data_IF_344838959408
#
_entry.id   IF_344838959408
#
_cell.length_a   1.000
_cell.length_b   1.000
_cell.length_c   1.000
_cell.angle_alpha   90.00
_cell.angle_beta   90.00
_cell.angle_gamma   90.00
#
_symmetry.space_group_name_H-M   'P 1'
#
loop_
_entity.id
_entity.type
_entity.pdbx_description
1 polymer ?
#
# COMPACT_ATOMS: atom_id res chain seq x y z
N UNK A 1 -36.93 36.55 23.99
CA UNK A 1 -37.77 35.50 23.21
C UNK A 1 -36.47 35.23 21.94
N UNK A 2 -36.38 36.30 21.48
CA UNK A 2 -35.71 36.88 20.09
C UNK A 2 -34.12 35.44 20.22
N UNK A 3 -33.48 36.16 21.44
CA UNK A 3 -32.46 35.13 21.51
C UNK A 3 -32.52 33.44 21.21
N UNK A 4 -33.29 33.30 21.96
CA UNK A 4 -34.26 31.83 21.91
C UNK A 4 -34.25 31.29 20.58
N UNK A 5 -34.91 32.14 19.50
CA UNK A 5 -35.40 32.01 18.47
C UNK A 5 -33.63 31.76 17.61
N UNK A 6 -32.73 32.72 17.75
CA UNK A 6 -31.48 33.21 16.98
C UNK A 6 -30.73 31.72 17.14
N UNK A 7 -30.73 30.93 18.39
CA UNK A 7 -30.18 30.12 18.99
C UNK A 7 -30.52 28.54 18.15
N UNK A 8 -31.79 28.80 17.91
CA UNK A 8 -32.58 27.58 17.63
C UNK A 8 -32.21 27.48 16.36
N UNK A 9 -32.04 28.74 15.21
CA UNK A 9 -31.78 28.86 13.72
C UNK A 9 -30.18 28.12 13.68
N UNK A 10 -29.29 28.57 14.69
CA UNK A 10 -28.07 28.21 14.50
C UNK A 10 -27.73 26.91 14.49
N UNK A 11 -28.57 26.48 15.96
CA UNK A 11 -28.31 24.50 15.41
C UNK A 11 -29.13 23.74 14.57
N UNK A 12 -30.25 24.28 13.82
CA UNK A 12 -30.45 24.05 12.31
C UNK A 12 -29.73 24.31 11.59
N UNK A 13 -28.74 25.18 11.17
CA UNK A 13 -27.77 25.33 10.50
C UNK A 13 -26.71 24.60 10.31
N UNK A 14 -26.49 23.85 11.40
CA UNK A 14 -25.35 22.91 11.42
C UNK A 14 -25.89 21.46 11.29
N UNK A 15 -27.16 21.26 11.08
CA UNK A 15 -27.66 19.78 10.67
C UNK A 15 -27.62 20.01 9.14
N UNK A 16 -27.43 20.95 8.41
CA UNK A 16 -27.69 21.15 7.48
C UNK A 16 -26.19 21.43 6.94
N UNK A 17 -25.36 20.61 7.33
CA UNK A 17 -23.83 20.22 7.21
C UNK A 17 -24.16 18.99 6.49
N UNK A 18 -24.52 18.51 4.82
CA UNK A 18 -24.24 17.77 4.12
C UNK A 18 -22.80 17.36 4.40
N UNK A 19 -22.39 15.95 4.97
CA UNK A 19 -21.07 15.14 4.88
C UNK A 19 -21.33 15.03 3.16
N UNK A 20 -19.98 15.24 3.19
CA UNK A 20 -19.91 15.08 1.18
C UNK A 20 -20.69 13.97 0.73
N UNK A 21 -21.55 13.70 -0.18
CA UNK A 21 -21.99 12.82 -0.96
C UNK A 21 -20.78 12.03 -1.54
N UNK A 22 -20.80 11.14 -0.57
CA UNK A 22 -20.19 9.54 -1.12
C UNK A 22 -20.52 9.36 -2.39
N UNK A 23 -20.88 10.18 -3.44
CA UNK A 23 -21.40 9.58 -5.16
C UNK A 23 -20.79 8.02 -4.33
N UNK A 24 -21.69 6.86 -4.76
CA UNK A 24 -21.68 5.44 -4.41
C UNK A 24 -20.18 5.28 -5.39
N UNK A 25 -19.18 5.35 -4.41
CA UNK A 25 -17.66 4.91 -5.21
C UNK A 25 -17.90 4.10 -5.85
N UNK A 26 -18.14 4.44 -7.06
CA UNK A 26 -18.18 3.31 -8.00
C UNK A 26 -16.57 2.63 -7.65
N UNK A 27 -16.51 1.78 -7.70
CA UNK A 27 -15.27 0.86 -7.42
C UNK A 27 -14.69 1.00 -8.72
N UNK A 28 -14.15 1.93 -9.36
CA UNK A 28 -13.40 2.10 -10.47
C UNK A 28 -12.10 1.37 -9.62
N UNK A 29 -12.52 0.14 -10.44
CA UNK A 29 -11.26 -1.06 -10.27
C UNK A 29 -10.23 -0.60 -10.71
N UNK A 30 -8.94 0.16 -9.98
CA UNK A 30 -7.99 0.61 -10.35
C UNK A 30 -7.16 -0.05 -11.06
N UNK A 31 -7.67 -0.07 -12.66
CA UNK A 31 -6.52 -0.99 -13.23
C UNK A 31 -5.18 -0.35 -13.80
N UNK A 32 -4.45 0.67 -12.83
CA UNK A 32 -3.46 1.26 -12.97
C UNK A 32 -2.05 0.05 -12.79
N UNK A 33 -0.99 0.12 -13.05
CA UNK A 33 0.23 -0.99 -12.87
C UNK A 33 0.32 -1.61 -11.48
N UNK A 34 0.58 0.39 -11.43
CA UNK A 34 0.55 0.41 -9.42
C UNK A 34 -0.35 -0.32 -8.81
N UNK A 35 -1.90 -0.31 -8.61
CA UNK A 35 -2.65 -1.23 -8.28
C UNK A 35 -2.32 -2.63 -8.64
N UNK A 36 -2.33 -2.98 -9.15
CA UNK A 36 -1.99 -4.39 -9.90
C UNK A 36 -0.89 -4.74 -9.25
N UNK A 37 0.42 -4.39 -9.13
CA UNK A 37 1.40 -4.56 -8.59
C UNK A 37 1.44 -5.10 -7.36
N UNK A 38 0.58 -4.21 -6.29
CA UNK A 38 0.48 -3.85 -5.20
C UNK A 38 -0.57 -4.51 -4.93
N UNK A 39 -1.55 -5.30 -5.16
CA UNK A 39 -2.03 -6.23 -4.98
C UNK A 39 -2.13 -7.47 -5.48
N UNK A 40 -1.10 -7.97 -6.65
CA UNK A 40 -1.05 -9.22 -7.37
C UNK A 40 -0.38 -10.32 -6.04
N UNK A 41 -0.85 -11.21 -6.03
CA UNK A 41 -0.66 -12.57 -5.02
C UNK A 41 0.92 -13.62 -5.77
N UNK A 42 1.90 -13.20 -5.14
CA UNK A 42 2.90 -13.93 -5.27
C UNK A 42 3.26 -15.43 -4.67
N UNK A 43 1.80 -16.63 -5.18
CA UNK A 43 1.46 -17.88 -4.54
C UNK A 43 3.35 -18.46 -4.57
N UNK A 44 4.16 -18.36 -5.48
CA UNK A 44 5.47 -19.14 -5.29
C UNK A 44 6.26 -18.15 -3.76
N UNK A 45 5.95 -17.73 -3.34
CA UNK A 45 6.67 -16.44 -2.23
C UNK A 45 5.76 -17.39 -0.35
N UNK A 46 6.08 -18.21 -0.56
CA UNK A 46 5.35 -18.88 0.75
C UNK A 46 6.11 -19.28 1.99
N UNK A 47 7.41 -18.63 2.34
CA UNK A 47 8.09 -19.02 3.13
C UNK A 47 6.98 -18.31 4.55
N UNK A 48 7.63 -19.41 6.10
CA UNK A 48 6.79 -19.34 6.88
C UNK A 48 5.48 -19.50 6.62
N UNK A 49 4.98 -20.00 5.65
CA UNK A 49 3.39 -20.66 5.40
C UNK A 49 2.64 -21.70 6.61
N UNK A 50 3.42 -21.95 7.22
CA UNK A 50 3.20 -23.21 8.64
C UNK A 50 3.02 -22.43 9.72
N UNK A 51 3.74 -21.01 9.58
CA UNK A 51 3.56 -20.46 11.34
C UNK A 51 2.16 -19.44 10.89
N UNK A 52 1.82 -19.33 9.79
CA UNK A 52 0.92 -18.42 9.57
C UNK A 52 -1.02 -18.98 9.18
N UNK A 53 -0.85 -20.14 8.89
CA UNK A 53 -1.77 -21.32 9.35
C UNK A 53 -2.66 -21.24 10.64
N UNK A 54 -1.30 -21.27 11.48
CA UNK A 54 -1.69 -21.23 12.91
C UNK A 54 -2.59 -20.46 13.11
N UNK A 55 -2.66 -19.40 12.60
CA UNK A 55 -3.14 -18.01 13.25
C UNK A 55 -4.86 -17.93 12.04
N UNK A 56 -5.80 -17.99 12.85
CA UNK A 56 -7.20 -17.83 12.39
C UNK A 56 -7.61 -16.49 10.87
N UNK A 57 -6.54 -15.66 11.30
CA UNK A 57 -6.75 -14.75 10.44
C UNK A 57 -6.58 -15.04 8.74
N UNK A 58 -5.41 -15.84 9.01
CA UNK A 58 -4.37 -15.88 7.47
C UNK A 58 -5.08 -17.41 7.17
N UNK A 59 -6.14 -17.68 7.34
CA UNK A 59 -7.20 -18.82 7.19
C UNK A 59 -7.75 -18.34 5.58
N UNK A 60 -8.19 -17.74 5.59
CA UNK A 60 -9.04 -16.92 4.80
C UNK A 60 -8.14 -15.94 3.73
N UNK A 61 -7.27 -15.53 4.28
CA UNK A 61 -6.41 -14.22 3.72
C UNK A 61 -4.80 -14.48 3.29
N UNK A 62 -4.61 -15.10 2.60
CA UNK A 62 -3.20 -15.49 2.21
C UNK A 62 -1.94 -14.24 2.32
N UNK A 63 -1.25 -13.98 3.07
CA UNK A 63 -0.39 -12.89 2.51
C UNK A 63 0.70 -12.98 1.73
N UNK A 64 -0.09 -12.79 0.43
CA UNK A 64 0.75 -13.01 -0.77
C UNK A 64 1.10 -11.87 -1.83
N UNK A 65 0.90 -10.97 -1.39
CA UNK A 65 0.96 -9.19 -2.09
C UNK A 65 1.79 -8.44 -0.88
N UNK A 66 2.34 -7.38 -2.20
CA UNK A 66 2.75 -6.48 -1.25
C UNK A 66 1.82 -5.99 -0.48
N UNK A 67 0.71 -5.16 -1.09
CA UNK A 67 -0.24 -4.95 0.75
C UNK A 67 -0.36 -6.14 1.86
N UNK A 68 -0.10 -7.32 1.57
CA UNK A 68 -0.71 -7.79 3.07
C UNK A 68 0.58 -8.36 3.36
N UNK A 69 1.66 -8.04 3.00
CA UNK A 69 3.05 -8.68 3.69
C UNK A 69 3.38 -7.41 4.29
N UNK A 70 3.46 -6.05 3.95
CA UNK A 70 3.21 -5.01 4.59
C UNK A 70 2.31 -5.08 6.24
N UNK A 71 1.66 -5.51 5.77
CA UNK A 71 0.68 -5.65 7.04
C UNK A 71 1.24 -6.96 8.41
N UNK A 72 2.07 -7.70 7.56
CA UNK A 72 2.55 -8.28 8.77
C UNK A 72 3.51 -8.27 9.69
N UNK A 73 3.76 -6.92 9.40
CA UNK A 73 5.25 -5.88 9.97
C UNK A 73 4.08 -4.94 10.73
N UNK A 74 2.64 -5.15 11.47
CA UNK A 74 2.19 -4.50 12.45
C UNK A 74 2.02 -5.27 13.79
N UNK A 75 2.44 -6.32 13.12
CA UNK A 75 2.18 -7.69 14.60
C UNK A 75 3.33 -7.50 16.02
N UNK A 76 3.23 -7.74 17.05
CA UNK A 76 4.00 -7.26 17.62
C UNK A 76 4.72 -8.69 17.81
N UNK A 77 5.03 -9.74 16.99
CA UNK A 77 5.34 -11.18 16.75
C UNK A 77 6.99 -11.22 16.19
N UNK A 78 7.72 -10.96 16.57
CA UNK A 78 8.88 -11.49 15.75
C UNK A 78 8.99 -12.12 14.86
N UNK A 79 8.10 -13.37 14.49
CA UNK A 79 8.58 -14.47 13.74
C UNK A 79 7.66 -14.09 12.70
N UNK A 80 6.43 -13.08 13.15
CA UNK A 80 5.67 -12.63 12.34
C UNK A 80 5.98 -11.19 11.54
N UNK A 81 6.94 -10.88 12.15
CA UNK A 81 7.58 -9.45 11.08
C UNK A 81 8.88 -9.94 10.28
N UNK A 82 9.51 -11.07 10.54
CA UNK A 82 10.57 -11.51 9.99
C UNK A 82 9.80 -12.37 8.28
N UNK A 83 8.88 -12.88 8.68
CA UNK A 83 7.89 -13.30 8.02
C UNK A 83 7.79 -12.56 6.58
N UNK A 84 6.86 -11.41 6.93
CA UNK A 84 6.48 -10.02 6.59
C UNK A 84 7.76 -9.31 5.72
N UNK A 85 9.14 -9.10 6.40
CA UNK A 85 10.44 -8.81 5.35
C UNK A 85 10.74 -9.97 4.98
N UNK A 86 10.55 -10.97 4.87
CA UNK A 86 11.31 -11.95 3.96
C UNK A 86 10.56 -12.26 2.65
N UNK A 87 9.42 -12.09 2.57
CA UNK A 87 8.35 -12.26 1.58
C UNK A 87 8.43 -10.70 0.91
N UNK A 88 8.39 -9.94 1.43
CA UNK A 88 8.71 -8.21 0.74
C UNK A 88 9.94 -8.22 0.09
N UNK A 89 10.93 -9.05 0.53
CA UNK A 89 12.39 -9.01 0.01
C UNK A 89 12.22 -9.78 -0.99
N UNK A 90 11.55 -11.06 -1.22
CA UNK A 90 11.04 -12.27 -2.30
C UNK A 90 10.36 -11.71 -2.96
N UNK A 91 9.67 -10.69 -3.26
CA UNK A 91 8.21 -9.76 -3.76
C UNK A 91 9.46 -8.91 -4.77
N UNK A 92 10.23 -8.36 -3.68
CA UNK A 92 10.86 -7.01 -5.00
C UNK A 92 11.91 -8.17 -5.55
N UNK A 93 12.94 -9.00 -5.23
CA UNK A 93 13.53 -9.56 -5.87
C UNK A 93 12.79 -10.94 -7.22
N UNK A 94 11.62 -11.16 -7.42
CA UNK A 94 10.54 -11.59 -8.58
C UNK A 94 10.41 -10.67 -9.15
N UNK A 95 9.79 -9.06 -8.83
CA UNK A 95 9.64 -8.00 -9.85
C UNK A 95 10.35 -7.67 -10.33
N UNK A 96 11.65 -7.91 -9.63
CA UNK A 96 13.02 -6.95 -10.99
C UNK A 96 13.37 -8.20 -11.83
N UNK A 97 13.38 -9.52 -11.34
CA UNK A 97 13.48 -10.56 -12.57
C UNK A 97 12.47 -10.86 -13.41
N UNK A 98 11.31 -10.36 -13.31
CA UNK A 98 10.04 -10.20 -14.19
C UNK A 98 10.64 -8.89 -15.20
N UNK A 99 11.08 -7.81 -14.37
CA UNK A 99 11.17 -6.89 -15.56
C UNK A 99 10.69 -5.51 -15.22
N UNK A 100 9.68 -5.54 -14.44
CA UNK A 100 9.12 -4.74 -13.46
C UNK A 100 9.59 -4.27 -11.95
N UNK A 101 10.93 -3.78 -11.86
CA UNK A 101 11.17 -3.56 -10.53
C UNK A 101 9.96 -2.61 -9.81
N UNK A 102 10.23 -2.23 -8.58
CA UNK A 102 9.17 -1.45 -7.96
C UNK A 102 9.92 -0.48 -6.79
N UNK A 103 9.28 0.59 -6.68
CA UNK A 103 9.87 1.78 -6.00
C UNK A 103 8.50 2.22 -5.16
N UNK A 104 8.23 2.07 -3.86
CA UNK A 104 7.58 2.51 -2.96
C UNK A 104 7.83 4.20 -2.38
N UNK A 105 6.98 5.17 -3.12
CA UNK A 105 6.51 6.21 -2.48
C UNK A 105 5.75 6.64 -1.91
N UNK A 106 6.01 7.59 -0.69
CA UNK A 106 4.78 8.15 0.31
C UNK A 106 5.13 9.96 0.33
N UNK A 107 3.80 10.55 0.92
CA UNK A 107 3.61 11.88 0.77
C UNK A 107 2.52 12.45 0.40
N UNK A 108 2.27 14.14 0.20
CA UNK A 108 1.22 14.11 0.14
C UNK A 108 0.64 14.10 -1.60
N UNK A 109 1.58 13.99 -2.57
CA UNK A 109 1.62 14.26 -3.60
C UNK A 109 1.59 12.54 -4.30
N UNK A 110 1.92 11.38 -3.44
CA UNK A 110 2.84 10.45 -3.84
C UNK A 110 2.26 9.93 -4.84
N UNK A 111 0.79 10.02 -4.89
CA UNK A 111 -0.19 9.34 -5.75
C UNK A 111 0.05 10.26 -7.25
N UNK A 112 0.13 11.58 -7.02
CA UNK A 112 0.35 12.53 -8.72
C UNK A 112 1.81 11.83 -9.00
N UNK A 113 2.41 11.76 -8.31
CA UNK A 113 3.87 11.28 -8.63
C UNK A 113 4.09 10.27 -9.49
N UNK A 114 3.25 8.93 -8.11
CA UNK A 114 3.63 7.35 -9.17
C UNK A 114 2.91 7.69 -10.63
N UNK A 115 2.11 8.08 -10.71
CA UNK A 115 1.27 8.23 -11.70
C UNK A 115 1.78 8.54 -12.80
N UNK A 116 2.49 10.32 -12.65
CA UNK A 116 3.10 10.75 -13.27
C UNK A 116 4.76 9.87 -14.17
N UNK A 117 4.77 9.51 -13.01
CA UNK A 117 6.33 8.22 -13.12
C UNK A 117 5.82 7.57 -13.93
N UNK A 118 4.81 6.78 -13.79
CA UNK A 118 4.49 5.48 -14.69
C UNK A 118 3.84 5.77 -15.91
N UNK A 119 3.61 6.78 -16.63
CA UNK A 119 3.22 7.27 -17.85
C UNK A 119 3.75 6.71 -18.71
N UNK A 120 5.16 6.44 -18.84
CA UNK A 120 6.12 6.43 -19.75
C UNK A 120 7.65 5.28 -18.78
N UNK A 121 7.63 3.97 -19.06
CA UNK A 121 8.39 3.45 -18.28
C UNK A 121 9.58 2.74 -19.01
N UNK A 122 9.93 2.97 -20.10
CA UNK A 122 10.79 2.90 -21.08
C UNK A 122 12.52 3.69 -20.90
N UNK A 123 11.95 5.31 -19.72
CA UNK A 123 13.31 6.16 -19.77
C UNK A 123 13.70 5.69 -17.87
N UNK A 124 13.05 4.65 -17.17
CA UNK A 124 13.44 4.87 -16.11
C UNK A 124 13.51 3.23 -15.27
N UNK A 125 14.36 2.43 -16.83
CA UNK A 125 14.43 1.25 -16.59
C UNK A 125 13.35 0.07 -16.12
N UNK A 126 12.28 1.15 -16.62
CA UNK A 126 10.57 0.13 -16.18
C UNK A 126 10.77 -0.42 -14.76
N UNK A 127 10.86 0.79 -14.00
CA UNK A 127 10.29 1.09 -12.40
C UNK A 127 9.10 1.58 -12.55
N UNK A 128 8.58 0.54 -11.77
CA UNK A 128 7.18 0.91 -11.84
C UNK A 128 7.20 1.73 -9.87
N UNK A 129 6.44 2.58 -9.75
CA UNK A 129 6.15 3.93 -8.92
C UNK A 129 4.98 3.11 -8.39
N UNK A 130 5.05 3.24 -7.02
CA UNK A 130 3.70 2.85 -6.24
C UNK A 130 3.43 3.64 -4.85
N UNK A 131 2.37 4.66 -5.06
CA UNK A 131 2.29 5.11 -3.63
C UNK A 131 1.85 4.38 -2.36
N UNK A 132 2.20 4.35 -1.27
CA UNK A 132 1.67 3.80 -0.40
C UNK A 132 1.02 4.14 1.07
N UNK A 133 1.01 5.80 0.60
CA UNK A 133 0.85 6.47 1.67
C UNK A 133 1.02 7.71 1.70
N UNK A 134 -0.39 8.64 1.42
CA UNK A 134 -0.61 10.01 1.25
C UNK A 134 -0.60 11.20 2.51
N UNK A 135 -1.30 10.77 3.38
CA UNK A 135 -1.42 11.16 4.58
C UNK A 135 -1.11 11.10 5.90
N UNK A 136 -1.51 9.43 6.01
CA UNK A 136 -0.77 9.20 7.02
C UNK A 136 0.11 8.01 7.11
N UNK A 137 1.23 7.86 7.13
CA UNK A 137 2.72 7.34 6.97
C UNK A 137 3.00 6.30 8.17
N UNK A 138 1.89 5.12 9.09
CA UNK A 138 2.24 4.28 10.13
C UNK A 138 3.89 3.82 9.67
N UNK A 139 4.41 3.57 10.73
CA UNK A 139 5.99 3.29 11.22
C UNK A 139 6.10 1.56 10.04
N UNK A 140 5.03 0.92 10.33
CA UNK A 140 5.19 -0.45 9.86
C UNK A 140 5.18 -0.19 8.16
N UNK A 141 4.73 0.53 7.65
CA UNK A 141 4.56 1.07 5.76
C UNK A 141 5.70 1.81 5.80
N UNK A 142 6.49 2.16 6.62
CA UNK A 142 7.64 3.31 6.26
C UNK A 142 8.71 1.70 6.25
N UNK A 143 8.60 1.24 7.25
CA UNK A 143 9.88 0.05 7.07
C UNK A 143 9.52 -1.37 6.14
N UNK A 144 8.05 -1.38 5.50
CA UNK A 144 8.22 -2.20 4.53
C UNK A 144 8.93 -1.49 3.15
N UNK A 145 8.38 -0.33 3.25
CA UNK A 145 9.15 0.67 1.70
C UNK A 145 10.04 0.39 1.48
N UNK A 146 11.12 0.79 3.23
CA UNK A 146 12.57 0.72 3.31
C UNK A 146 12.65 -0.58 2.50
N UNK A 147 12.13 -1.62 3.06
CA UNK A 147 12.77 -3.14 3.03
C UNK A 147 13.01 -3.18 1.18
N UNK A 148 11.56 -3.00 0.47
CA UNK A 148 11.35 -2.86 -0.67
C UNK A 148 12.15 -2.23 -1.52
N UNK A 149 12.70 -1.08 -1.24
CA UNK A 149 13.18 -0.35 -1.72
C UNK A 149 14.47 -0.15 -2.05
N UNK A 150 15.25 -0.77 -0.88
CA UNK A 150 16.58 -1.55 -0.38
C UNK A 150 16.58 -2.42 -1.06
N UNK A 151 16.08 -3.41 -1.38
CA UNK A 151 16.26 -4.49 -2.12
C UNK A 151 16.01 -4.64 -3.88
N UNK A 152 15.12 -3.49 -4.19
CA UNK A 152 15.24 -2.86 -5.84
C UNK A 152 16.22 -2.10 -5.65
N UNK A 153 16.84 -1.15 -5.33
CA UNK A 153 17.79 -0.70 -5.41
C UNK A 153 19.33 -1.42 -5.53
N UNK A 154 19.43 -1.95 -4.73
CA UNK A 154 20.35 -3.48 -4.59
C UNK A 154 20.09 -3.72 -5.85
N UNK A 155 19.45 -4.73 -6.37
CA UNK A 155 19.62 -5.43 -7.60
C UNK A 155 19.57 -4.74 -8.92
N UNK A 156 18.89 -3.23 -8.68
CA UNK A 156 19.36 -2.27 -10.04
C UNK A 156 20.90 -2.14 -10.17
N UNK A 157 21.64 -1.84 -8.80
CA UNK A 157 22.76 -1.11 -8.56
C UNK A 157 24.09 -2.40 -8.41
N UNK A 158 23.37 -3.62 -8.38
CA UNK A 158 24.56 -4.91 -8.39
C UNK A 158 24.68 -5.21 -10.09
N UNK A 159 23.69 -4.96 -10.96
CA UNK A 159 23.40 -5.61 -12.72
C UNK A 159 23.75 -4.35 -13.16
N UNK A 160 24.47 -3.03 -13.08
CA UNK A 160 24.82 -2.18 -13.70
C UNK A 160 26.29 -1.78 -13.50
#
# INVERSE_FOLDING_TARGET
MVQKILSLILLLLSLNAKSQNVDESIETENHSISAQLYTKCFENLNQGAEILEKYPAFKEMKPCSLAYCMMLLTYQDKEMQQIGENRLIGIATQLYHEGTPVILIMGMESSLEAKKRNQNLDDDDHIVYISYGECTNPAFLTKAADIVNKQTRTLIYQNK
#
